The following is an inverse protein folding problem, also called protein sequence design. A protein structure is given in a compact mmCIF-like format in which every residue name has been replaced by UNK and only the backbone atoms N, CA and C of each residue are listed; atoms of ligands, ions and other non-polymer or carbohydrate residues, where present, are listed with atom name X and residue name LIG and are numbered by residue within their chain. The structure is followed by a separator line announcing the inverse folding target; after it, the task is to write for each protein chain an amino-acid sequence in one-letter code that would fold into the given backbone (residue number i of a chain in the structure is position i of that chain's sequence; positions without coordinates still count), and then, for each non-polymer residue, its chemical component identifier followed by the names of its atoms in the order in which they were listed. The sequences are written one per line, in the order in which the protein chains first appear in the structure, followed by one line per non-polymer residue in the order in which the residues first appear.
data_IF_690097798596
#
_entry.id   IF_690097798596
#
_cell.length_a   1.000
_cell.length_b   1.000
_cell.length_c   1.000
_cell.angle_alpha   90.00
_cell.angle_beta   90.00
_cell.angle_gamma   90.00
#
_symmetry.space_group_name_H-M   'P 1'
#
loop_
_entity.id
_entity.type
_entity.pdbx_description
1 polymer ?
#
# COMPACT_ATOMS: atom_id res chain seq x y z
N UNK A 1 17.49 -3.36 9.09
CA UNK A 1 18.05 -1.97 8.07
C UNK A 1 17.40 -2.53 6.72
N UNK A 2 17.96 -3.62 6.01
CA UNK A 2 16.89 -4.52 4.74
C UNK A 2 15.53 -4.10 4.94
N UNK A 3 14.86 -4.31 5.52
CA UNK A 3 13.76 -4.24 5.94
C UNK A 3 13.01 -2.88 5.83
N UNK A 4 13.15 -1.79 6.49
CA UNK A 4 13.42 -0.30 6.12
C UNK A 4 13.16 0.25 4.75
N UNK A 5 14.47 -0.07 4.33
CA UNK A 5 14.68 -0.23 2.94
C UNK A 5 13.84 -0.70 2.27
N UNK A 6 13.20 -1.78 2.06
CA UNK A 6 12.23 -2.38 0.96
C UNK A 6 11.10 -1.91 1.31
N UNK A 7 10.85 -1.38 2.82
CA UNK A 7 9.48 -0.96 2.81
C UNK A 7 8.91 0.60 2.08
N UNK A 8 10.80 1.18 2.29
CA UNK A 8 10.31 2.58 1.40
C UNK A 8 10.45 2.39 0.12
N UNK A 9 11.22 1.42 -0.66
CA UNK A 9 10.54 0.85 -1.90
C UNK A 9 9.25 1.08 -2.59
N UNK A 10 8.67 -0.50 -1.10
CA UNK A 10 6.85 -0.30 -1.84
C UNK A 10 6.07 0.78 -2.28
N UNK A 11 6.86 1.56 -0.67
CA UNK A 11 5.59 2.70 -0.47
C UNK A 11 5.93 3.84 -1.74
N UNK A 12 7.40 3.87 -2.36
CA UNK A 12 7.67 4.62 -3.78
C UNK A 12 6.89 3.81 -5.44
N UNK A 13 6.73 2.15 -4.66
CA UNK A 13 5.74 1.59 -5.89
C UNK A 13 4.15 1.90 -6.11
N UNK A 14 3.92 2.16 -4.53
CA UNK A 14 2.47 2.14 -4.51
C UNK A 14 2.31 3.98 -5.01
N UNK A 15 2.84 5.06 -4.82
CA UNK A 15 2.92 6.22 -5.36
C UNK A 15 2.98 6.34 -6.10
N UNK A 16 3.54 5.21 -7.10
CA UNK A 16 4.23 5.46 -8.63
C UNK A 16 2.64 5.19 -9.09
N UNK A 17 1.97 3.58 -8.33
CA UNK A 17 0.83 3.53 -9.03
C UNK A 17 -0.56 4.17 -8.68
N UNK A 18 -0.76 5.18 -7.97
CA UNK A 18 -1.39 5.73 -7.23
C UNK A 18 -1.19 6.69 -8.90
N UNK A 19 -0.18 7.14 -8.80
CA UNK A 19 -0.32 8.57 -9.96
C UNK A 19 -0.20 8.01 -11.19
N UNK A 20 -0.43 6.70 -11.85
CA UNK A 20 -0.59 5.89 -12.64
C UNK A 20 -2.03 5.75 -12.95
N UNK A 21 -2.57 5.66 -11.76
CA UNK A 21 -4.30 5.56 -11.70
C UNK A 21 -4.92 6.61 -11.93
N UNK A 22 -4.26 8.19 -11.48
CA UNK A 22 -4.84 8.96 -10.88
C UNK A 22 -5.31 9.82 -12.57
N UNK A 23 -3.47 9.65 -13.66
CA UNK A 23 -3.10 10.36 -14.52
C UNK A 23 -3.63 10.07 -16.32
N UNK A 24 -2.99 8.46 -15.83
CA UNK A 24 -3.40 7.54 -17.18
C UNK A 24 -4.75 6.76 -16.61
N UNK A 25 -5.59 6.39 -17.55
CA UNK A 25 -6.89 5.96 -17.49
C UNK A 25 -6.48 4.60 -17.61
N UNK A 26 -5.36 3.64 -17.10
CA UNK A 26 -5.32 2.61 -17.48
C UNK A 26 -5.27 1.76 -16.30
N UNK A 27 -6.16 0.48 -16.19
CA UNK A 27 -7.10 -0.32 -15.09
C UNK A 27 -6.46 -1.37 -15.03
N UNK A 28 -5.30 -2.03 -15.97
CA UNK A 28 -4.86 -3.51 -15.57
C UNK A 28 -4.93 -3.89 -14.66
N UNK A 29 -4.80 -3.65 -13.17
CA UNK A 29 -4.04 -3.78 -11.86
C UNK A 29 -5.94 -4.29 -11.23
N UNK A 30 -5.63 -5.82 -11.12
CA UNK A 30 -6.71 -6.66 -10.61
C UNK A 30 -7.25 -5.99 -9.04
N UNK A 31 -8.46 -5.25 -8.98
CA UNK A 31 -9.07 -5.02 -7.64
C UNK A 31 -8.87 -5.93 -6.86
N UNK A 32 -8.85 -7.13 -6.83
CA UNK A 32 -9.13 -7.95 -5.83
C UNK A 32 -7.57 -8.24 -5.01
N UNK A 33 -6.44 -8.06 -6.11
CA UNK A 33 -5.22 -8.39 -6.13
C UNK A 33 -4.87 -7.37 -4.48
N UNK A 34 -5.05 -6.17 -5.05
CA UNK A 34 -4.99 -5.13 -4.30
C UNK A 34 -5.77 -4.95 -3.04
N UNK A 35 -6.96 -5.72 -2.86
CA UNK A 35 -7.79 -5.49 -1.61
C UNK A 35 -6.91 -6.79 -0.72
N UNK A 36 -6.44 -7.67 -1.41
CA UNK A 36 -5.98 -8.89 -0.24
C UNK A 36 -4.92 -8.05 0.11
N UNK A 37 -3.61 -7.41 -0.92
CA UNK A 37 -2.89 -7.07 -0.38
C UNK A 37 -2.55 -5.88 0.76
N UNK A 38 -3.84 -4.62 0.36
CA UNK A 38 -4.14 -3.80 1.90
C UNK A 38 -4.31 -4.93 2.77
N UNK A 39 -5.34 -5.27 3.23
CA UNK A 39 -5.46 -6.28 4.12
C UNK A 39 -4.22 -7.12 4.43
N UNK A 40 -3.67 -7.59 3.91
CA UNK A 40 -2.31 -8.37 4.66
C UNK A 40 -1.47 -6.94 5.44
N UNK A 41 -1.10 -6.16 4.64
CA UNK A 41 -0.33 -4.64 4.99
C UNK A 41 -1.09 -3.84 6.28
N UNK A 42 -2.22 -3.69 6.56
CA UNK A 42 -2.91 -3.69 7.77
C UNK A 42 -2.55 -4.41 8.73
N UNK A 43 -2.99 -5.65 8.75
CA UNK A 43 -2.26 -6.64 9.57
C UNK A 43 -0.54 -6.49 10.54
N UNK A 44 -0.06 -6.01 9.31
CA UNK A 44 1.57 -6.09 9.41
C UNK A 44 1.56 -4.65 10.17
N UNK A 45 0.68 -3.91 9.97
CA UNK A 45 0.55 -2.45 10.82
C UNK A 45 0.21 -2.60 12.14
N UNK A 46 -0.86 -3.63 12.71
CA UNK A 46 -0.79 -4.04 13.85
C UNK A 46 0.22 -4.71 14.25
N UNK A 47 0.62 -5.97 14.01
CA UNK A 47 2.02 -6.69 14.65
C UNK A 47 3.16 -5.57 14.75
N UNK A 48 3.17 -4.46 14.05
CA UNK A 48 4.55 -3.75 13.89
C UNK A 48 4.31 -2.91 15.32
N UNK A 49 3.01 -2.14 15.92
CA UNK A 49 2.63 -1.46 16.82
C UNK A 49 3.03 -2.56 18.38
N UNK A 50 2.42 -3.76 18.02
CA UNK A 50 2.18 -4.58 19.08
C UNK A 50 3.83 -5.29 19.56
N UNK A 51 4.50 -5.72 18.51
CA UNK A 51 5.89 -5.95 18.51
C UNK A 51 6.83 -4.88 18.98
N UNK A 52 6.63 -3.46 18.92
CA UNK A 52 7.76 -2.68 19.51
C UNK A 52 7.67 -1.83 18.55
N UNK A 53 7.49 -2.60 17.40
CA UNK A 53 8.55 -1.94 16.01
C UNK A 53 8.20 -0.38 14.84
N UNK A 54 7.78 0.48 16.17
CA UNK A 54 7.38 1.41 15.51
C UNK A 54 7.65 2.21 14.29
N UNK A 55 9.07 1.73 13.81
CA UNK A 55 9.68 2.61 12.88
C UNK A 55 8.93 1.96 11.18
N UNK A 56 8.85 0.37 11.67
CA UNK A 56 8.03 -1.08 10.27
C UNK A 56 6.52 -0.78 10.41
N UNK A 57 5.64 -0.30 11.76
CA UNK A 57 4.68 -0.49 11.72
C UNK A 57 3.79 1.12 11.28
N UNK A 58 5.02 2.34 11.14
CA UNK A 58 4.41 3.69 10.29
C UNK A 58 4.56 3.49 8.89
N UNK A 59 5.96 2.93 8.48
CA UNK A 59 6.17 2.35 7.06
C UNK A 59 4.89 1.43 6.78
N UNK A 60 4.50 0.60 7.03
CA UNK A 60 3.54 -0.17 6.48
C UNK A 60 2.14 0.46 6.86
N UNK A 61 2.15 1.92 7.34
CA UNK A 61 1.17 2.28 7.39
C UNK A 61 0.71 3.20 6.30
N UNK A 62 1.79 4.00 6.29
CA UNK A 62 1.99 4.53 4.76
C UNK A 62 1.72 3.71 3.26
N UNK A 63 2.16 2.51 3.40
CA UNK A 63 1.90 1.86 2.02
C UNK A 63 0.41 1.09 2.44
N UNK A 64 -0.15 0.93 3.60
CA UNK A 64 -1.54 0.85 3.60
C UNK A 64 -2.48 1.94 2.94
N UNK A 65 -2.13 2.91 3.39
CA UNK A 65 -2.73 4.36 3.06
C UNK A 65 -2.73 4.72 1.44
N UNK A 66 -1.90 4.07 0.65
CA UNK A 66 -1.65 4.16 -0.53
C UNK A 66 -2.20 3.27 -1.46
N UNK A 67 -2.46 2.16 -1.09
CA UNK A 67 -2.67 0.97 -1.18
C UNK A 67 -4.45 0.61 -1.33
N UNK A 68 -4.84 1.48 -0.10
CA UNK A 68 -6.44 1.50 0.29
C UNK A 68 -6.61 2.59 -0.88
N UNK A 69 -6.18 4.00 -1.14
CA UNK A 69 -6.16 4.76 -2.33
C UNK A 69 -6.59 4.17 -3.47
N UNK A 70 -5.76 3.42 -3.75
CA UNK A 70 -5.72 2.95 -5.23
C UNK A 70 -6.85 1.69 -5.15
N UNK A 71 -6.85 1.29 -4.32
CA UNK A 71 -8.01 0.13 -3.99
C UNK A 71 -9.53 1.20 -4.36
N UNK A 72 -9.75 2.45 -3.55
CA UNK A 72 -10.85 3.03 -3.55
C UNK A 72 -10.94 3.86 -5.14
N UNK A 73 -9.97 4.12 -5.73
CA UNK A 73 -9.46 4.89 -7.48
C UNK A 73 -10.44 4.32 -8.18
N UNK A 74 -9.32 2.65 -7.91
CA UNK A 74 -10.03 1.50 -9.03
C UNK A 74 -11.40 1.26 -8.90
N UNK A 75 -11.85 0.49 -7.67
CA UNK A 75 -13.75 1.15 -7.35
C UNK A 75 -14.71 1.88 -7.85
N UNK A 76 -14.00 2.75 -8.05
CA UNK A 76 -14.84 4.03 -8.53
C UNK A 76 -14.82 4.49 -10.30
N UNK A 77 -13.85 3.48 -10.29
CA UNK A 77 -13.71 3.02 -12.13
C UNK A 77 -14.14 2.39 -12.99
N UNK A 78 -14.67 1.53 -11.88
CA UNK A 78 -15.48 -0.12 -12.25
C UNK A 78 -16.87 0.89 -12.06
#
# INVERSE_FOLDING_TARGET
MLTILGLIIICVAWLYEFSLLTNKKDTRINSSFVGIYTAGVFLLVLDGFISGLGSIAWLNLISFIFSAGVLFVLRRKK
#
